data_IF_702084122674
#
_entry.id   IF_702084122674
#
_cell.length_a   1.000
_cell.length_b   1.000
_cell.length_c   1.000
_cell.angle_alpha   90.00
_cell.angle_beta   90.00
_cell.angle_gamma   90.00
#
_symmetry.space_group_name_H-M   'P 1'
#
loop_
_entity.id
_entity.type
_entity.pdbx_description
1 polymer ?
#
# COMPACT_ATOMS: atom_id res chain seq x y z
N UNK A 1 -18.82 57.11 -30.00
CA UNK A 1 -17.78 56.91 -28.67
C UNK A 1 -17.78 55.64 -27.64
N UNK A 2 -18.37 55.23 -27.74
CA UNK A 2 -18.79 53.83 -26.55
C UNK A 2 -18.12 53.06 -26.55
N UNK A 3 -17.90 51.85 -28.11
CA UNK A 3 -17.21 50.93 -28.31
C UNK A 3 -15.72 50.54 -28.15
N UNK A 4 -15.36 51.75 -27.83
CA UNK A 4 -13.58 51.83 -27.42
C UNK A 4 -13.06 51.50 -25.51
N UNK A 5 -14.53 52.45 -25.18
CA UNK A 5 -14.30 52.48 -23.83
C UNK A 5 -14.96 50.87 -23.26
N UNK A 6 -15.89 50.23 -23.93
CA UNK A 6 -16.30 48.73 -23.62
C UNK A 6 -15.77 47.70 -23.69
N UNK A 7 -14.80 48.20 -25.00
CA UNK A 7 -13.69 46.74 -25.16
C UNK A 7 -12.34 47.22 -24.34
N UNK A 8 -11.99 48.40 -23.71
CA UNK A 8 -11.06 48.82 -22.85
C UNK A 8 -11.64 48.38 -21.44
N UNK A 9 -12.87 47.89 -21.09
CA UNK A 9 -13.54 47.41 -19.96
C UNK A 9 -12.99 46.32 -19.78
N UNK A 10 -13.31 45.26 -20.98
CA UNK A 10 -13.29 43.75 -21.16
C UNK A 10 -12.37 43.27 -21.06
N UNK A 11 -11.45 44.09 -21.96
CA UNK A 11 -9.62 44.14 -21.86
C UNK A 11 -9.04 43.83 -19.88
N UNK A 12 -9.50 45.19 -19.54
CA UNK A 12 -8.62 44.99 -18.16
C UNK A 12 -9.49 43.84 -17.13
N UNK A 13 -10.83 44.06 -17.47
CA UNK A 13 -11.41 42.76 -16.75
C UNK A 13 -10.67 41.15 -16.69
N UNK A 14 -10.65 40.98 -18.38
CA UNK A 14 -9.45 39.47 -18.48
C UNK A 14 -8.50 39.42 -18.10
N UNK A 15 -7.63 40.74 -18.34
CA UNK A 15 -6.27 40.85 -17.29
C UNK A 15 -6.59 40.45 -15.68
N UNK A 16 -7.59 40.89 -15.00
CA UNK A 16 -7.91 40.42 -13.70
C UNK A 16 -8.04 39.06 -13.43
N UNK A 17 -8.71 38.90 -13.94
CA UNK A 17 -9.12 37.33 -13.91
C UNK A 17 -8.41 36.36 -14.23
N UNK A 18 -7.59 36.41 -15.39
CA UNK A 18 -6.22 35.95 -15.41
C UNK A 18 -5.45 35.60 -14.31
N UNK A 19 -4.81 36.99 -13.97
CA UNK A 19 -4.08 37.76 -12.47
C UNK A 19 -4.59 36.93 -11.49
N UNK A 20 -5.81 36.59 -11.13
CA UNK A 20 -6.25 35.72 -9.81
C UNK A 20 -6.46 34.41 -10.42
N UNK A 21 -6.65 33.89 -11.52
CA UNK A 21 -6.25 32.42 -12.00
C UNK A 21 -5.19 31.55 -11.04
N UNK A 22 -3.89 31.97 -10.75
CA UNK A 22 -3.01 31.09 -10.20
C UNK A 22 -3.60 31.34 -8.35
N UNK A 23 -4.21 32.37 -8.21
CA UNK A 23 -4.49 32.60 -6.64
C UNK A 23 -5.96 31.37 -6.13
N UNK A 24 -7.10 30.97 -6.93
CA UNK A 24 -8.13 30.15 -7.49
C UNK A 24 -7.18 28.90 -7.67
N UNK A 25 -6.42 29.05 -8.13
CA UNK A 25 -5.69 27.12 -8.72
C UNK A 25 -4.55 27.30 -7.35
N UNK A 26 -4.09 27.72 -6.72
CA UNK A 26 -3.29 27.47 -5.21
C UNK A 26 -4.48 27.17 -4.46
N UNK A 27 -5.52 27.89 -4.31
CA UNK A 27 -6.40 27.88 -3.41
C UNK A 27 -7.31 26.00 -3.46
N UNK A 28 -6.97 25.91 -4.50
CA UNK A 28 -7.61 24.18 -5.67
C UNK A 28 -6.58 23.03 -5.28
N UNK A 29 -5.31 23.95 -5.60
CA UNK A 29 -4.05 22.91 -4.87
C UNK A 29 -4.17 22.59 -3.34
N UNK A 30 -4.13 23.29 -2.47
CA UNK A 30 -4.76 23.55 -0.84
C UNK A 30 -6.17 22.64 -0.87
N UNK A 31 -6.70 22.48 -1.54
CA UNK A 31 -8.21 22.46 -1.39
C UNK A 31 -7.85 20.64 -1.85
N UNK A 32 -6.94 20.10 -2.49
CA UNK A 32 -6.24 19.27 -3.40
C UNK A 32 -5.38 18.44 -2.78
N UNK A 33 -5.17 18.71 -1.89
CA UNK A 33 -4.96 17.65 -0.35
C UNK A 33 -6.23 16.83 -0.48
N UNK A 34 -6.14 15.35 -1.09
CA UNK A 34 -6.89 14.65 -1.13
C UNK A 34 -7.47 14.59 0.55
N UNK A 35 -8.81 15.29 0.80
CA UNK A 35 -9.40 15.60 1.76
C UNK A 35 -9.42 14.28 2.55
N UNK A 36 -8.70 13.21 3.17
CA UNK A 36 -8.74 12.81 4.34
C UNK A 36 -8.33 13.10 5.87
N UNK A 37 -8.50 14.29 6.37
CA UNK A 37 -7.85 14.56 7.07
C UNK A 37 -8.83 15.59 8.05
N UNK A 38 -10.13 14.65 8.12
CA UNK A 38 -11.38 15.58 8.91
C UNK A 38 -11.65 14.36 10.42
N UNK A 39 -10.46 14.91 11.40
CA UNK A 39 -11.16 14.89 12.93
C UNK A 39 -10.65 14.14 13.52
N UNK A 40 -10.18 13.64 14.55
CA UNK A 40 -9.47 12.92 16.00
C UNK A 40 -8.14 12.89 15.94
N UNK A 41 -7.68 12.47 17.15
CA UNK A 41 -6.17 12.51 17.57
C UNK A 41 -6.56 10.81 17.52
N UNK A 42 -6.61 9.90 15.96
CA UNK A 42 -6.81 8.73 16.36
C UNK A 42 -5.83 8.30 15.09
N UNK A 43 -4.60 7.41 15.56
CA UNK A 43 -4.20 7.07 14.50
C UNK A 43 -4.50 6.34 13.56
N UNK A 44 -3.60 7.16 12.31
CA UNK A 44 -4.69 6.24 10.99
C UNK A 44 -4.43 4.92 10.72
N UNK A 45 -5.87 4.38 10.95
CA UNK A 45 -5.90 2.91 11.09
C UNK A 45 -5.22 2.30 9.86
N UNK A 46 -4.98 3.21 8.67
CA UNK A 46 -3.81 2.33 7.50
C UNK A 46 -2.71 2.63 7.29
N UNK A 47 -2.27 3.78 8.27
CA UNK A 47 -0.75 3.57 8.61
C UNK A 47 -0.37 2.17 10.06
N UNK A 48 -1.13 2.43 10.95
CA UNK A 48 -1.30 1.11 11.79
C UNK A 48 -0.74 0.03 11.20
N UNK A 49 -2.51 -0.53 10.14
CA UNK A 49 -2.62 -1.74 9.42
C UNK A 49 -1.16 -1.61 8.94
N UNK A 50 -0.50 -0.75 7.87
CA UNK A 50 0.76 -1.28 7.22
C UNK A 50 1.82 -1.44 8.45
N UNK A 51 2.00 -0.46 9.52
CA UNK A 51 2.89 -1.22 10.56
C UNK A 51 2.93 -2.78 10.67
N UNK A 52 2.05 -3.36 11.40
CA UNK A 52 1.75 -4.16 11.80
C UNK A 52 1.62 -5.55 10.94
N UNK A 53 1.38 -5.28 9.26
CA UNK A 53 1.49 -6.04 8.02
C UNK A 53 2.85 -6.18 8.13
N UNK A 54 3.87 -5.35 8.03
CA UNK A 54 5.51 -5.38 7.97
C UNK A 54 6.10 -5.85 9.10
N UNK A 55 5.59 -6.13 10.46
CA UNK A 55 6.33 -6.71 11.71
C UNK A 55 5.50 -7.94 11.11
N UNK A 56 4.42 -8.59 10.93
CA UNK A 56 3.77 -9.98 10.85
C UNK A 56 4.71 -10.70 9.63
N UNK A 57 5.24 -9.65 8.65
CA UNK A 57 5.80 -10.48 7.27
C UNK A 57 7.20 -10.56 7.70
N UNK A 58 8.16 -9.57 8.41
CA UNK A 58 9.14 -10.04 9.01
C UNK A 58 9.41 -10.81 9.85
N UNK A 59 8.44 -11.42 11.05
CA UNK A 59 8.22 -12.53 11.57
C UNK A 59 8.02 -13.89 10.68
N UNK A 60 7.26 -13.65 9.83
CA UNK A 60 6.94 -15.00 8.70
C UNK A 60 8.15 -15.15 8.39
N UNK A 61 8.48 -14.66 7.41
CA UNK A 61 10.24 -14.46 7.33
C UNK A 61 11.17 -14.83 7.98
N UNK A 62 11.44 -14.71 9.46
CA UNK A 62 12.31 -14.83 10.31
C UNK A 62 11.70 -16.67 10.53
N UNK A 63 10.61 -16.94 10.38
CA UNK A 63 10.16 -18.45 11.08
C UNK A 63 10.95 -19.38 9.88
N UNK A 64 10.42 -19.03 8.57
CA UNK A 64 10.69 -19.90 7.30
C UNK A 64 12.64 -20.08 7.28
N UNK A 65 13.29 -18.72 7.64
CA UNK A 65 14.25 -18.76 7.12
C UNK A 65 15.67 -20.19 7.82
N UNK A 66 15.77 -20.91 6.11
CA UNK A 66 16.38 -21.88 6.53
C UNK A 66 16.13 -23.24 6.98
N UNK A 67 14.47 -23.30 7.20
CA UNK A 67 14.01 -24.23 7.02
C UNK A 67 13.23 -25.07 5.75
N UNK A 68 13.41 -24.80 4.99
CA UNK A 68 12.53 -24.90 3.74
C UNK A 68 13.89 -25.16 2.40
N UNK A 69 14.34 -25.70 1.94
CA UNK A 69 15.08 -26.04 0.66
C UNK A 69 13.66 -25.39 -0.52
N UNK A 70 14.53 -25.25 -1.45
CA UNK A 70 13.52 -23.93 -2.52
C UNK A 70 12.61 -25.24 -3.14
N UNK A 71 12.87 -26.48 -3.21
CA UNK A 71 12.25 -27.85 -3.83
C UNK A 71 10.64 -27.90 -2.85
N UNK A 72 10.79 -27.43 -1.44
CA UNK A 72 9.84 -27.47 -0.69
C UNK A 72 8.66 -25.68 -0.73
N UNK A 73 9.28 -25.27 -1.44
CA UNK A 73 8.70 -23.51 -1.42
C UNK A 73 7.01 -23.36 -0.99
N UNK A 74 6.54 -24.07 -1.72
CA UNK A 74 4.76 -24.41 -1.43
C UNK A 74 4.77 -24.70 -0.27
N UNK A 75 5.61 -25.64 0.58
CA UNK A 75 5.10 -25.72 2.23
C UNK A 75 5.94 -24.26 2.53
N UNK A 76 6.73 -24.09 1.98
CA UNK A 76 7.01 -22.27 2.76
C UNK A 76 6.36 -21.57 2.73
N UNK A 77 5.41 -21.36 1.37
CA UNK A 77 4.63 -20.32 1.56
C UNK A 77 2.81 -20.70 2.22
N UNK A 78 2.68 -21.99 2.56
CA UNK A 78 1.78 -22.30 3.42
C UNK A 78 2.51 -22.14 5.38
N UNK A 79 3.51 -22.75 5.61
CA UNK A 79 3.86 -22.07 6.62
C UNK A 79 4.00 -20.46 7.12
N UNK A 80 4.70 -19.34 5.98
CA UNK A 80 4.09 -18.36 6.03
C UNK A 80 2.69 -17.82 6.44
N UNK A 81 1.91 -18.24 5.70
CA UNK A 81 0.34 -18.04 5.57
C UNK A 81 -0.05 -18.32 7.43
N UNK A 82 0.04 -19.50 7.98
CA UNK A 82 0.00 -20.28 8.84
C UNK A 82 0.61 -19.45 10.18
N UNK A 83 1.74 -18.59 9.77
CA UNK A 83 2.42 -17.66 10.95
C UNK A 83 1.65 -16.08 10.88
N UNK A 84 1.38 -15.93 9.43
CA UNK A 84 0.68 -14.40 9.32
C UNK A 84 -0.99 -14.21 9.73
N UNK A 85 -1.07 -15.99 10.27
CA UNK A 85 -2.88 -15.57 10.44
C UNK A 85 -3.07 -15.02 11.34
N UNK A 86 -2.61 -15.46 12.31
CA UNK A 86 -2.73 -15.02 13.92
C UNK A 86 -2.81 -12.96 13.82
N UNK A 87 -1.49 -12.93 13.64
CA UNK A 87 -1.31 -11.60 13.58
C UNK A 87 -2.51 -10.75 12.33
N UNK A 88 -2.80 -11.37 11.51
CA UNK A 88 -4.37 -10.65 10.48
C UNK A 88 -5.10 -10.65 11.78
N UNK A 89 -6.00 -11.79 11.79
CA UNK A 89 -6.86 -12.05 12.98
C UNK A 89 -7.29 -11.40 14.02
N UNK A 90 -5.96 -10.82 14.64
CA UNK A 90 -6.06 -10.15 15.85
C UNK A 90 -5.70 -8.96 14.89
N UNK A 91 -5.63 -8.09 14.15
CA UNK A 91 -5.67 -6.75 13.47
C UNK A 91 -7.31 -6.77 13.19
N UNK A 92 -7.59 -7.56 12.84
CA UNK A 92 -9.25 -7.53 12.41
C UNK A 92 -10.21 -7.24 13.57
N UNK A 93 -9.68 -8.13 14.28
CA UNK A 93 -10.33 -8.61 15.91
C UNK A 93 -10.56 -7.56 16.63
N UNK A 94 -9.40 -6.58 16.68
CA UNK A 94 -9.15 -5.34 17.71
C UNK A 94 -10.04 -4.60 17.41
N UNK A 95 -10.17 -3.88 15.78
CA UNK A 95 -10.46 -3.08 15.23
C UNK A 95 -11.78 -2.50 15.30
N UNK A 96 -12.86 -3.52 15.37
CA UNK A 96 -14.32 -4.12 15.40
C UNK A 96 -14.87 -2.88 16.72
N UNK A 97 -14.06 -3.56 17.89
CA UNK A 97 -14.32 -3.22 18.85
C UNK A 97 -14.25 -1.10 19.38
N UNK A 98 -13.68 -0.84 18.19
CA UNK A 98 -13.15 0.60 18.07
C UNK A 98 -14.53 1.22 16.59
N UNK A 99 -15.35 0.94 16.31
CA UNK A 99 -16.09 1.45 15.51
C UNK A 99 -15.67 0.95 14.18
N UNK A 100 -14.48 0.17 14.13
CA UNK A 100 -13.66 0.46 12.66
C UNK A 100 -13.31 -0.73 12.39
N UNK A 101 -13.86 -1.15 11.40
CA UNK A 101 -13.72 -2.60 10.46
C UNK A 101 -12.30 -2.33 9.90
N UNK A 102 -11.26 -3.69 9.63
CA UNK A 102 -10.33 -3.48 9.18
C UNK A 102 -10.32 -5.46 8.67
N UNK A 103 -9.98 -5.14 6.88
CA UNK A 103 -10.09 -6.39 5.96
C UNK A 103 -8.73 -6.29 5.49
N UNK A 104 -8.41 -7.59 5.87
CA UNK A 104 -7.25 -7.89 4.92
C UNK A 104 -6.98 -9.28 3.97
N UNK A 105 -6.95 -8.91 2.88
CA UNK A 105 -6.88 -10.42 2.20
C UNK A 105 -5.63 -10.59 1.54
N UNK A 106 -5.04 -11.71 0.88
CA UNK A 106 -3.65 -11.74 0.13
C UNK A 106 -4.11 -11.52 -1.39
N UNK A 107 -3.39 -10.59 -2.01
CA UNK A 107 -3.48 -10.38 -3.36
C UNK A 107 -1.96 -11.04 -4.37
N UNK A 108 -2.74 -11.45 -4.87
CA UNK A 108 -2.09 -13.17 -5.64
C UNK A 108 -1.79 -11.82 -7.05
N UNK A 109 -2.57 -10.99 -7.35
CA UNK A 109 -1.96 -10.55 -8.73
C UNK A 109 -0.51 -9.56 -8.10
N UNK A 110 -1.04 -8.61 -7.19
CA UNK A 110 0.11 -8.02 -6.77
C UNK A 110 1.25 -8.53 -6.43
N UNK A 111 1.23 -9.71 -6.12
CA UNK A 111 2.45 -10.55 -5.63
C UNK A 111 3.13 -11.25 -6.95
N UNK A 112 2.53 -11.39 -8.20
CA UNK A 112 2.91 -11.48 -9.17
C UNK A 112 3.59 -10.72 -9.97
N UNK A 113 3.13 -9.45 -10.19
CA UNK A 113 3.47 -8.00 -11.04
C UNK A 113 4.69 -7.72 -9.49
N UNK A 114 5.20 -7.82 -8.69
CA UNK A 114 5.94 -7.76 -7.81
C UNK A 114 7.28 -8.27 -8.03
N UNK A 115 7.04 -10.05 -8.25
CA UNK A 115 7.63 -10.69 -8.26
C UNK A 115 8.63 -10.65 -9.51
N UNK A 116 7.89 -10.06 -10.89
CA UNK A 116 8.46 -9.66 -12.12
C UNK A 116 9.41 -8.40 -12.02
N UNK A 117 8.41 -7.02 -11.21
CA UNK A 117 9.25 -5.88 -11.66
C UNK A 117 10.29 -5.66 -10.61
N UNK A 118 10.31 -6.25 -9.22
CA UNK A 118 10.53 -6.03 -7.91
C UNK A 118 11.62 -6.74 -7.66
N UNK A 119 11.46 -8.31 -8.59
CA UNK A 119 12.32 -9.35 -7.50
C UNK A 119 13.47 -9.27 -7.43
N UNK A 120 14.01 -8.67 -6.06
CA UNK A 120 15.79 -8.80 -5.69
C UNK A 120 16.37 -9.65 -6.36
N UNK A 121 17.53 -8.72 -7.38
CA UNK A 121 18.62 -9.48 -7.81
C UNK A 121 20.02 -9.87 -6.91
N UNK A 122 20.67 -9.88 -7.44
CA UNK A 122 22.10 -9.82 -6.47
C UNK A 122 23.19 -10.00 -7.61
N UNK A 123 24.82 -9.96 -7.41
CA UNK A 123 25.49 -9.90 -8.72
C UNK A 123 25.96 -12.01 -8.78
N UNK A 124 26.61 -11.94 -9.64
CA UNK A 124 26.81 -13.32 -10.21
C UNK A 124 25.56 -14.79 -9.31
N UNK A 125 24.71 -14.02 -10.00
CA UNK A 125 23.29 -15.26 -9.62
C UNK A 125 22.96 -15.71 -8.62
N UNK A 126 24.01 -15.08 -6.98
CA UNK A 126 23.42 -15.21 -5.97
C UNK A 126 21.62 -15.64 -5.25
N UNK A 127 20.91 -15.02 -6.03
CA UNK A 127 19.81 -15.37 -5.61
C UNK A 127 19.15 -15.50 -7.08
N UNK A 128 18.18 -16.78 -6.92
CA UNK A 128 17.70 -17.04 -7.90
C UNK A 128 15.84 -16.57 -8.44
N UNK A 129 15.38 -16.98 -9.16
CA UNK A 129 14.20 -16.04 -9.69
C UNK A 129 13.30 -16.04 -8.50
N UNK A 130 12.20 -15.02 -8.31
CA UNK A 130 11.42 -14.81 -7.48
C UNK A 130 9.90 -15.63 -8.00
N UNK A 131 8.92 -16.54 -7.46
CA UNK A 131 8.04 -16.98 -7.28
C UNK A 131 6.68 -16.63 -6.15
N UNK A 132 5.80 -15.71 -6.99
CA UNK A 132 4.36 -16.01 -6.50
C UNK A 132 3.69 -16.93 -5.85
N UNK A 133 3.28 -16.69 -4.81
CA UNK A 133 2.46 -18.25 -4.11
C UNK A 133 1.03 -17.61 -3.26
N UNK A 134 0.05 -17.10 -4.40
CA UNK A 134 -1.34 -16.89 -3.49
C UNK A 134 -0.95 -15.99 -2.50
N UNK A 135 -0.09 -14.44 -3.07
CA UNK A 135 -0.41 -13.72 -2.43
C UNK A 135 1.05 -13.40 -1.47
N UNK A 136 2.18 -14.36 -1.59
CA UNK A 136 3.47 -14.29 -0.86
C UNK A 136 4.24 -14.37 -2.24
N UNK A 137 5.47 -13.79 -1.81
CA UNK A 137 6.82 -13.99 -3.17
C UNK A 137 7.98 -14.64 -2.05
N UNK A 138 8.01 -15.88 -2.67
CA UNK A 138 9.19 -16.41 -1.92
C UNK A 138 10.19 -16.31 -3.54
N UNK A 139 11.78 -16.57 -2.77
CA UNK A 139 12.94 -16.09 -3.61
C UNK A 139 14.21 -17.21 -3.35
N UNK A 140 14.52 -18.10 -4.01
CA UNK A 140 15.40 -19.52 -4.18
C UNK A 140 16.87 -18.39 -3.76
N UNK A 141 17.53 -19.08 -2.39
CA UNK A 141 18.95 -18.11 -2.28
C UNK A 141 19.53 -19.07 -1.39
N UNK A 142 20.48 -19.76 -2.08
CA UNK A 142 21.41 -20.65 -1.82
C UNK A 142 20.40 -22.20 -1.92
N UNK A 143 20.13 -22.78 -2.59
CA UNK A 143 18.67 -23.89 -2.50
C UNK A 143 17.69 -23.60 -1.82
N UNK A 144 17.62 -22.31 -0.49
CA UNK A 144 16.17 -22.32 0.24
C UNK A 144 15.58 -21.43 -0.33
N UNK A 145 14.51 -21.82 0.46
CA UNK A 145 13.01 -20.67 0.09
C UNK A 145 13.17 -19.71 1.11
N UNK A 146 13.44 -18.15 0.72
CA UNK A 146 13.21 -16.92 1.36
C UNK A 146 12.31 -16.39 1.15
N UNK A 147 10.98 -15.97 1.78
CA UNK A 147 10.04 -15.08 1.61
C UNK A 147 10.85 -13.84 1.71
N UNK A 148 10.77 -13.02 0.56
CA UNK A 148 11.01 -11.42 0.45
C UNK A 148 10.18 -10.29 -0.08
N UNK A 149 8.65 -10.78 0.15
CA UNK A 149 7.32 -9.87 -0.35
C UNK A 149 6.13 -10.51 0.35
N UNK A 150 5.27 -9.61 0.86
CA UNK A 150 4.07 -10.60 0.46
C UNK A 150 2.72 -9.39 0.57
N UNK A 151 2.09 -9.33 -0.51
CA UNK A 151 0.84 -8.63 -1.49
C UNK A 151 -0.46 -8.52 -0.65
N UNK A 152 -1.17 -7.43 -0.02
CA UNK A 152 -1.82 -7.61 0.20
C UNK A 152 -2.87 -6.43 -0.04
N UNK A 153 -4.37 -6.45 -0.27
CA UNK A 153 -5.52 -6.06 0.00
C UNK A 153 -6.14 -5.53 0.91
N UNK A 154 -5.84 -4.04 2.00
CA UNK A 154 -6.49 -3.26 2.86
C UNK A 154 -7.60 -2.76 2.81
N UNK A 155 -8.70 -2.92 3.64
CA UNK A 155 -9.65 -2.54 3.25
C UNK A 155 -10.05 -2.19 4.52
N UNK A 156 -10.43 -0.60 5.16
CA UNK A 156 -11.04 -0.14 6.53
C UNK A 156 -12.37 0.80 6.26
N UNK A 157 -13.24 -0.05 7.14
CA UNK A 157 -14.53 0.75 6.94
C UNK A 157 -15.28 1.30 8.15
N UNK A 158 -15.26 2.59 7.97
CA UNK A 158 -15.67 3.71 9.01
C UNK A 158 -17.17 3.88 8.98
N UNK A 159 -18.26 4.16 9.72
CA UNK A 159 -19.18 5.27 9.62
C UNK A 159 -19.39 6.26 8.60
N UNK A 160 -18.18 6.45 8.43
CA UNK A 160 -18.28 7.86 7.49
C UNK A 160 -17.85 7.45 6.13
N UNK A 161 -17.40 6.47 5.90
CA UNK A 161 -16.68 6.24 4.64
C UNK A 161 -15.90 4.74 4.46
N UNK A 162 -15.69 4.27 2.83
CA UNK A 162 -14.40 3.56 3.41
C UNK A 162 -13.23 3.53 2.63
N UNK A 163 -12.35 3.27 2.94
CA UNK A 163 -10.43 3.31 2.64
C UNK A 163 -9.93 1.96 1.93
N UNK A 164 -9.92 1.99 1.22
CA UNK A 164 -9.18 0.50 0.33
C UNK A 164 -7.74 1.15 -0.17
N UNK A 165 -6.79 -0.16 -0.08
CA UNK A 165 -5.22 0.04 -0.64
C UNK A 165 -4.46 -1.20 -0.89
N UNK A 166 -3.61 -1.46 -2.18
CA UNK A 166 -2.67 -2.48 -1.80
C UNK A 166 -1.48 -2.37 -0.86
N UNK A 167 -1.01 -2.87 -0.30
CA UNK A 167 0.41 -2.95 0.36
C UNK A 167 1.41 -4.26 0.02
N UNK A 168 2.42 -4.04 -0.47
CA UNK A 168 3.54 -5.21 -0.48
C UNK A 168 4.31 -4.55 0.60
N UNK A 169 4.38 -5.27 1.32
CA UNK A 169 4.93 -5.60 2.72
C UNK A 169 6.09 -6.63 2.53
N UNK A 170 7.42 -6.63 3.28
CA UNK A 170 8.87 -6.43 2.93
C UNK A 170 9.00 -6.96 4.04
N UNK A 171 10.21 -8.12 4.21
CA UNK A 171 10.79 -8.43 5.43
C UNK A 171 12.23 -7.42 5.70
N UNK A 172 12.34 -6.11 6.92
CA UNK A 172 13.18 -5.24 6.53
C UNK A 172 13.79 -5.44 7.77
#
# INVERSE_FOLDING_TARGET
>A
MGRDRAQLVLAVAAVIAAALAPALLAYLQLGYHADVDAAGDFEDPAANARTVLDRATFEAASDIAGEYAWSARTAAADQSRAVLRPRIDRLEAERVAEGTAVLVTYNATAARAWAQTACPGGPARQFGSCVADGGLVLQERAGEATLVAVAFDVRVVRERGETAFTLVARPT
#
